data_IF_152412406887
#
_entry.id   IF_152412406887
#
_cell.length_a   1.000
_cell.length_b   1.000
_cell.length_c   1.000
_cell.angle_alpha   90.00
_cell.angle_beta   90.00
_cell.angle_gamma   90.00
#
_symmetry.space_group_name_H-M   'P 1'
#
loop_
_entity.id
_entity.type
_entity.pdbx_description
1 polymer ?
#
# COMPACT_ATOMS: atom_id res chain seq x y z
N UNK A 1 87.69 -24.50 13.92
CA UNK A 1 87.32 -25.20 15.06
C UNK A 1 86.11 -25.03 16.06
N UNK A 2 86.14 -25.47 16.94
CA UNK A 2 84.24 -25.91 17.69
C UNK A 2 84.45 -24.26 18.32
N UNK A 3 83.05 -24.23 18.35
CA UNK A 3 81.94 -23.86 19.28
C UNK A 3 82.60 -23.29 20.68
N UNK A 4 81.69 -22.02 21.48
CA UNK A 4 81.22 -21.81 22.35
C UNK A 4 80.30 -20.71 22.91
N UNK A 5 79.38 -20.56 23.27
CA UNK A 5 78.41 -19.70 24.25
C UNK A 5 77.62 -19.50 23.65
N UNK A 6 76.26 -20.30 24.48
CA UNK A 6 74.93 -19.85 24.79
C UNK A 6 75.01 -18.49 26.16
N UNK A 7 74.28 -17.40 25.85
CA UNK A 7 73.43 -16.87 26.71
C UNK A 7 72.04 -16.51 26.36
N UNK A 8 71.06 -16.69 26.93
CA UNK A 8 69.43 -16.21 26.58
C UNK A 8 69.70 -14.02 27.19
N UNK A 9 68.54 -13.71 26.51
CA UNK A 9 67.80 -13.36 26.83
C UNK A 9 67.52 -11.40 25.93
N UNK A 10 66.16 -11.88 25.32
CA UNK A 10 65.40 -10.78 25.19
C UNK A 10 65.59 -10.04 24.29
N UNK A 11 64.74 -9.86 23.38
CA UNK A 11 63.46 -9.20 23.42
C UNK A 11 61.88 -9.65 22.72
N UNK A 12 60.60 -9.03 23.31
CA UNK A 12 59.54 -8.71 22.64
C UNK A 12 60.09 -8.26 21.44
N UNK A 13 59.04 -8.56 20.39
CA UNK A 13 59.06 -8.46 18.88
C UNK A 13 58.06 -8.95 17.94
N UNK A 14 56.73 -9.66 19.05
CA UNK A 14 55.69 -10.03 17.99
C UNK A 14 54.94 -8.83 17.42
N UNK A 15 55.27 -8.35 16.38
CA UNK A 15 54.71 -8.07 15.18
C UNK A 15 53.37 -8.67 14.66
N UNK A 16 52.59 -9.04 15.73
CA UNK A 16 51.53 -9.54 15.12
C UNK A 16 50.51 -8.78 14.52
N UNK A 17 50.87 -8.79 13.47
CA UNK A 17 49.77 -8.74 12.29
C UNK A 17 48.69 -8.51 12.68
N UNK A 18 47.91 -7.65 12.78
CA UNK A 18 46.42 -7.56 13.17
C UNK A 18 45.81 -7.69 12.06
N UNK A 19 45.39 -8.97 11.76
CA UNK A 19 44.53 -9.57 10.97
C UNK A 19 43.46 -8.40 11.37
N UNK A 20 43.71 -7.22 10.88
CA UNK A 20 42.00 -6.74 10.88
C UNK A 20 41.35 -6.96 9.77
N UNK A 21 40.48 -8.11 10.30
CA UNK A 21 39.24 -8.22 9.99
C UNK A 21 38.27 -6.96 10.20
N UNK A 22 38.57 -5.95 9.69
CA UNK A 22 38.03 -5.38 8.82
C UNK A 22 37.23 -6.30 7.84
N UNK A 23 35.87 -6.69 8.99
CA UNK A 23 34.60 -6.82 8.23
C UNK A 23 34.34 -6.00 6.45
N UNK A 24 34.76 -6.64 5.58
CA UNK A 24 34.14 -6.20 4.50
C UNK A 24 32.36 -7.20 4.55
N UNK A 25 32.04 -6.35 5.17
CA UNK A 25 30.59 -6.09 4.94
C UNK A 25 30.60 -5.87 3.59
N UNK A 26 29.99 -7.26 2.50
CA UNK A 26 29.81 -6.55 1.37
C UNK A 26 29.03 -4.84 1.52
N UNK A 27 29.63 -4.07 1.25
CA UNK A 27 28.59 -2.63 0.76
C UNK A 27 28.09 -2.64 -0.57
N UNK A 28 27.08 -3.33 -0.50
CA UNK A 28 25.87 -3.61 -1.14
C UNK A 28 24.48 -4.79 -0.64
N UNK A 29 24.51 -4.00 0.51
CA UNK A 29 23.13 -4.12 0.65
C UNK A 29 22.45 -3.29 -0.96
N UNK A 30 22.43 -4.24 -1.42
CA UNK A 30 21.08 -3.98 -2.31
C UNK A 30 19.82 -3.76 -1.08
N UNK A 31 19.77 -1.87 -1.38
CA UNK A 31 18.42 -1.37 -0.56
C UNK A 31 17.66 -2.57 -1.35
N UNK A 32 16.59 -3.97 -0.81
CA UNK A 32 15.44 -3.66 -1.22
C UNK A 32 14.72 -2.96 -2.35
N UNK A 33 14.58 -3.21 -3.15
CA UNK A 33 14.11 -2.09 -4.20
C UNK A 33 12.71 -1.65 -3.47
N UNK A 34 12.55 0.01 -2.94
CA UNK A 34 11.42 0.25 -2.48
C UNK A 34 10.20 -0.60 -2.58
N UNK A 35 9.34 -0.82 -1.59
CA UNK A 35 7.96 -1.68 -1.60
C UNK A 35 7.02 -1.19 -2.72
N UNK A 36 7.49 -1.80 -4.08
CA UNK A 36 6.40 -1.31 -4.83
C UNK A 36 4.76 -1.28 -4.66
N UNK A 37 4.33 -1.93 -3.35
CA UNK A 37 3.18 -2.04 -3.18
C UNK A 37 2.69 -0.95 -2.05
N UNK A 38 2.01 0.04 -1.57
CA UNK A 38 1.25 0.86 -1.02
C UNK A 38 -0.17 0.59 -0.58
N UNK A 39 -0.49 1.28 0.82
CA UNK A 39 -1.63 0.81 0.94
C UNK A 39 -1.82 -0.58 1.92
N UNK A 40 -1.53 -1.20 2.33
CA UNK A 40 -1.15 -2.58 3.23
C UNK A 40 -0.82 -3.03 2.09
N UNK A 41 -0.42 -3.24 1.16
CA UNK A 41 -0.19 -3.88 0.13
C UNK A 41 -1.31 -4.59 -1.07
N UNK A 42 -2.14 -3.44 -0.93
CA UNK A 42 -3.24 -3.90 -1.59
C UNK A 42 -2.86 -3.04 -3.07
N UNK A 43 -2.33 -1.69 -2.94
CA UNK A 43 -2.10 -1.55 -4.58
C UNK A 43 -0.40 -1.22 -4.89
N UNK A 44 -0.08 -1.00 -5.87
CA UNK A 44 0.68 -1.13 -6.72
C UNK A 44 0.98 0.73 -6.79
N UNK A 45 2.43 0.86 -6.91
CA UNK A 45 2.42 2.78 -7.11
C UNK A 45 1.75 3.10 -8.87
N UNK A 46 2.07 2.12 -9.83
CA UNK A 46 1.40 2.42 -11.00
C UNK A 46 -0.19 2.36 -10.49
N UNK A 47 -1.17 1.77 -10.07
CA UNK A 47 -2.10 1.37 -10.30
C UNK A 47 -2.39 2.97 -9.33
N UNK A 48 -1.85 3.50 -8.55
CA UNK A 48 -2.40 4.03 -7.20
C UNK A 48 -2.32 5.65 -7.99
N UNK A 49 -1.24 5.35 -9.30
CA UNK A 49 -0.86 7.03 -9.63
C UNK A 49 -2.10 7.14 -11.19
N UNK A 50 -3.32 6.21 -10.94
CA UNK A 50 -4.27 6.28 -12.15
C UNK A 50 -5.13 7.40 -11.93
N UNK A 51 -5.35 7.21 -10.18
CA UNK A 51 -6.08 8.79 -9.72
C UNK A 51 -5.62 9.86 -10.03
N UNK A 52 -6.34 10.83 -10.80
CA UNK A 52 -6.04 11.95 -11.03
C UNK A 52 -6.84 12.88 -10.19
N UNK A 53 -5.67 14.09 -10.05
CA UNK A 53 -6.42 15.08 -9.20
C UNK A 53 -6.53 16.45 -9.85
N UNK A 54 -5.87 16.29 -10.66
CA UNK A 54 -5.12 17.57 -12.03
C UNK A 54 -3.93 18.51 -11.57
N UNK A 55 -3.66 18.16 -10.53
CA UNK A 55 -1.92 18.43 -9.91
C UNK A 55 -0.83 18.22 -9.77
N UNK A 56 -0.96 16.92 -10.22
CA UNK A 56 0.21 15.46 -10.19
C UNK A 56 1.12 15.59 -9.29
N UNK A 57 2.57 15.50 -9.15
CA UNK A 57 3.25 14.89 -8.27
C UNK A 57 3.37 13.91 -7.68
N UNK A 58 4.93 13.49 -6.87
CA UNK A 58 5.39 12.06 -6.51
C UNK A 58 3.47 11.86 -5.43
N UNK A 59 3.87 10.22 -5.31
CA UNK A 59 2.64 9.84 -4.81
C UNK A 59 3.31 9.16 -3.37
N UNK A 60 2.70 8.85 -2.39
CA UNK A 60 3.09 8.70 -0.99
C UNK A 60 1.42 7.86 -0.33
N UNK A 61 1.87 7.53 1.15
CA UNK A 61 0.68 7.01 1.54
C UNK A 61 0.74 6.99 2.77
N UNK A 62 -0.18 7.27 3.89
CA UNK A 62 -0.68 7.60 4.94
C UNK A 62 -1.24 6.59 5.46
N UNK A 63 -0.67 5.06 6.34
CA UNK A 63 -1.63 3.60 6.38
C UNK A 63 -2.08 3.82 8.14
N UNK A 64 -3.26 3.60 8.12
CA UNK A 64 -3.74 3.36 9.52
C UNK A 64 -4.70 1.73 9.44
N UNK A 65 -4.16 1.36 10.73
CA UNK A 65 -4.64 -0.26 10.60
C UNK A 65 -5.33 -0.19 12.31
N UNK A 66 -6.62 -0.48 12.30
CA UNK A 66 -7.18 -1.44 13.91
C UNK A 66 -7.43 -2.29 13.81
N UNK A 67 -6.76 -3.21 15.02
CA UNK A 67 -7.54 -4.82 15.11
C UNK A 67 -8.03 -4.65 16.49
N UNK A 68 -9.41 -4.82 16.06
CA UNK A 68 -10.29 -4.44 17.86
C UNK A 68 -10.38 -5.86 18.52
N UNK A 69 -10.06 -5.17 19.61
CA UNK A 69 -10.74 -5.87 20.65
C UNK A 69 -11.91 -4.64 21.02
N UNK A 70 -12.21 -3.52 20.68
CA UNK A 70 -12.91 -2.10 20.91
C UNK A 70 -13.19 -1.26 20.03
N UNK A 71 -13.15 -1.53 18.57
CA UNK A 71 -14.12 -1.24 17.28
C UNK A 71 -14.67 -1.94 16.81
N UNK A 72 -16.07 -1.50 16.10
CA UNK A 72 -17.39 -2.78 15.81
C UNK A 72 -16.90 -2.98 14.91
N UNK A 73 -15.57 -3.20 14.01
CA UNK A 73 -14.70 -4.06 13.30
C UNK A 73 -13.97 -4.61 13.65
N UNK A 74 -13.98 -5.87 12.87
CA UNK A 74 -12.61 -6.87 13.60
C UNK A 74 -11.40 -6.96 12.39
N UNK A 75 -12.20 -6.34 11.34
CA UNK A 75 -11.11 -5.89 10.10
C UNK A 75 -10.88 -4.73 9.86
N UNK A 76 -10.30 -3.61 9.95
CA UNK A 76 -10.54 -2.53 9.66
C UNK A 76 -8.95 -1.87 9.26
N UNK A 77 -8.84 -1.09 8.02
CA UNK A 77 -7.51 -0.85 7.54
C UNK A 77 -8.30 0.55 6.84
N UNK A 78 -7.62 2.02 7.19
CA UNK A 78 -7.44 2.85 6.09
C UNK A 78 -5.89 3.13 5.48
N UNK A 79 -6.24 4.15 4.50
CA UNK A 79 -4.98 4.05 3.80
C UNK A 79 -5.50 5.31 3.07
N UNK A 80 -4.90 6.23 3.09
CA UNK A 80 -4.55 7.26 2.43
C UNK A 80 -3.56 8.30 2.00
N UNK A 81 -3.65 7.60 -0.01
CA UNK A 81 -2.75 8.07 -0.63
C UNK A 81 -2.62 9.83 -1.02
N UNK A 82 -2.10 10.28 -1.28
CA UNK A 82 -1.50 11.69 -0.82
C UNK A 82 -0.03 11.76 -2.31
N UNK A 83 -0.17 13.23 -2.54
CA UNK A 83 0.66 13.91 -3.57
C UNK A 83 1.08 14.98 -3.05
N UNK A 84 2.41 15.14 -3.44
CA UNK A 84 3.20 16.43 -2.46
C UNK A 84 2.17 17.67 -3.03
N UNK A 85 2.13 18.48 -2.57
CA UNK A 85 1.30 19.77 -2.53
C UNK A 85 2.52 20.58 -3.84
N UNK A 86 2.14 21.64 -5.12
CA UNK A 86 2.76 21.65 -5.32
C UNK A 86 3.01 23.66 -5.20
N UNK A 87 2.72 24.20 -4.14
CA UNK A 87 3.15 24.95 -3.40
C UNK A 87 2.64 24.90 -2.10
N UNK A 88 2.76 23.50 -1.46
CA UNK A 88 2.52 23.47 0.12
C UNK A 88 3.62 22.22 0.59
N UNK A 89 4.45 22.63 1.02
CA UNK A 89 4.91 21.69 2.31
C UNK A 89 4.37 20.65 2.99
N UNK A 90 2.99 20.78 2.92
CA UNK A 90 1.96 19.53 3.30
C UNK A 90 1.38 18.93 2.45
N UNK A 91 1.14 17.45 2.01
CA UNK A 91 0.83 16.25 0.95
C UNK A 91 -0.53 16.67 0.94
N UNK A 92 -1.21 16.81 0.04
CA UNK A 92 -2.67 16.80 -0.32
C UNK A 92 -2.65 15.39 -0.48
N UNK A 93 -4.01 15.34 -0.08
CA UNK A 93 -4.73 13.54 -0.06
C UNK A 93 -5.74 13.42 -1.24
N UNK A 94 -5.40 12.29 -2.40
CA UNK A 94 -5.73 12.13 -3.60
C UNK A 94 -7.05 11.25 -3.05
N UNK A 95 -6.78 10.19 -2.17
CA UNK A 95 -8.13 8.96 -2.35
C UNK A 95 -8.00 8.82 -1.17
N UNK A 96 -8.90 7.63 -0.31
CA UNK A 96 -9.12 6.97 0.53
C UNK A 96 -9.17 5.36 -0.14
N UNK A 97 -8.17 4.91 0.32
CA UNK A 97 -8.84 3.28 0.80
C UNK A 97 -9.18 2.45 2.35
N UNK A 98 -10.37 2.41 2.30
CA UNK A 98 -10.71 1.55 3.46
C UNK A 98 -11.04 0.32 3.12
N UNK A 99 -10.36 -0.49 3.77
CA UNK A 99 -10.78 -2.36 4.19
C UNK A 99 -11.80 -2.34 5.07
N UNK A 100 -12.80 -3.50 4.88
CA UNK A 100 -13.70 -3.26 6.58
C UNK A 100 -14.24 -4.84 6.40
N UNK A 101 -14.57 -5.40 7.64
CA UNK A 101 -15.71 -6.22 7.54
C UNK A 101 -17.17 -6.25 7.93
N UNK A 102 -17.68 -6.44 6.97
CA UNK A 102 -19.18 -6.51 7.13
C UNK A 102 -20.17 -7.69 6.98
N UNK A 103 -21.27 -7.16 7.11
CA UNK A 103 -22.39 -8.33 7.20
C UNK A 103 -23.59 -8.04 6.27
N UNK A 104 -23.22 -6.68 5.62
CA UNK A 104 -24.03 -6.36 4.55
C UNK A 104 -23.69 -7.54 2.93
N UNK A 105 -24.50 -7.85 2.72
CA UNK A 105 -24.52 -8.74 0.95
C UNK A 105 -24.04 -8.00 0.43
N UNK A 106 -22.45 -7.69 -0.60
CA UNK A 106 -23.11 -7.11 -1.68
C UNK A 106 -24.16 -6.94 -2.62
N UNK A 107 -23.98 -5.57 -3.25
CA UNK A 107 -25.40 -5.14 -3.67
C UNK A 107 -24.44 -4.32 -5.09
N UNK A 108 -26.08 -3.65 -5.94
CA UNK A 108 -25.55 -3.42 -7.13
C UNK A 108 -25.67 -1.62 -6.93
N UNK A 109 -25.05 -0.69 -6.90
CA UNK A 109 -25.13 0.62 -7.38
C UNK A 109 -25.76 1.14 -8.40
N UNK A 110 -26.95 2.07 -8.22
CA UNK A 110 -27.15 2.34 -9.17
C UNK A 110 -26.65 3.08 -10.47
N UNK A 111 -26.56 3.27 -11.47
CA UNK A 111 -25.78 4.30 -12.34
C UNK A 111 -23.91 4.10 -12.17
N UNK A 112 -23.55 2.78 -11.39
CA UNK A 112 -22.34 2.04 -11.40
C UNK A 112 -21.83 1.43 -12.35
N UNK A 113 -20.82 1.69 -13.33
CA UNK A 113 -19.90 0.69 -13.65
C UNK A 113 -19.46 -0.98 -12.87
N UNK A 114 -19.92 -1.74 -13.38
CA UNK A 114 -19.36 -3.10 -12.72
C UNK A 114 -18.36 -3.00 -12.95
N UNK A 115 -17.70 -3.65 -11.78
CA UNK A 115 -16.26 -4.65 -12.03
C UNK A 115 -15.77 -5.24 -13.78
N UNK A 116 -16.94 -6.09 -13.43
CA UNK A 116 -16.46 -7.37 -14.66
C UNK A 116 -16.00 -8.18 -14.14
N UNK A 117 -16.06 -9.39 -14.78
CA UNK A 117 -16.17 -11.09 -14.66
C UNK A 117 -15.06 -11.23 -13.37
N UNK A 118 -15.74 -12.06 -12.67
CA UNK A 118 -14.51 -12.49 -11.44
C UNK A 118 -14.80 -11.57 -10.47
N UNK A 119 -15.17 -10.35 -10.36
CA UNK A 119 -15.17 -9.32 -9.21
C UNK A 119 -16.49 -9.22 -9.07
N UNK A 120 -16.67 -8.85 -7.54
CA UNK A 120 -18.37 -8.56 -7.16
C UNK A 120 -17.92 -7.28 -6.70
N UNK A 121 -18.73 -5.99 -7.10
CA UNK A 121 -18.62 -4.75 -6.78
C UNK A 121 -18.92 -3.58 -8.15
N UNK A 122 -19.13 -2.62 -7.53
CA UNK A 122 -18.84 -1.29 -8.85
C UNK A 122 -18.09 0.15 -8.84
N UNK A 123 -17.85 0.49 -9.76
CA UNK A 123 -17.37 1.73 -9.53
C UNK A 123 -18.50 2.94 -10.12
N UNK A 124 -18.08 4.32 -9.39
CA UNK A 124 -18.44 5.79 -9.67
C UNK A 124 -17.09 6.50 -9.65
N UNK A 125 -17.41 7.60 -10.22
CA UNK A 125 -16.68 9.05 -10.36
C UNK A 125 -15.49 9.16 -9.05
N UNK A 126 -16.66 9.55 -8.25
CA UNK A 126 -16.29 9.49 -6.53
C UNK A 126 -16.32 8.43 -6.11
N UNK A 127 -16.76 7.06 -5.83
CA UNK A 127 -16.60 6.61 -5.07
C UNK A 127 -16.35 4.63 -6.14
N UNK A 128 -15.75 4.06 -5.20
CA UNK A 128 -15.72 2.67 -5.53
C UNK A 128 -15.65 1.97 -4.53
N UNK A 129 -16.54 0.08 -4.54
CA UNK A 129 -16.55 -0.93 -3.90
C UNK A 129 -16.32 -2.18 -4.30
N UNK A 130 -15.54 -2.83 -3.70
CA UNK A 130 -15.56 -4.27 -4.05
C UNK A 130 -15.78 -5.21 -2.83
N UNK A 131 -16.17 -6.42 -3.15
CA UNK A 131 -16.50 -7.52 -1.71
C UNK A 131 -14.86 -8.47 -2.41
N UNK A 132 -14.33 -8.90 -1.77
CA UNK A 132 -13.16 -9.55 -1.78
C UNK A 132 -13.90 -10.88 -1.58
N UNK A 133 -13.25 -12.10 -2.62
CA UNK A 133 -13.80 -13.39 -2.65
C UNK A 133 -13.91 -14.00 -1.01
N UNK A 134 -15.05 -15.14 -1.38
CA UNK A 134 -15.70 -15.70 -0.51
C UNK A 134 -14.77 -16.53 0.42
N UNK A 135 -14.77 -16.62 1.80
CA UNK A 135 -13.53 -17.06 2.84
C UNK A 135 -12.62 -16.25 3.00
N UNK A 136 -11.98 -14.81 2.72
CA UNK A 136 -11.11 -13.67 2.88
C UNK A 136 -11.61 -13.01 4.20
N UNK A 137 -12.72 -13.49 4.84
CA UNK A 137 -13.15 -13.03 5.79
C UNK A 137 -12.76 -13.81 7.38
N UNK A 138 -12.44 -14.98 7.10
CA UNK A 138 -11.99 -15.72 7.81
C UNK A 138 -10.77 -15.83 7.45
N UNK A 139 -10.26 -15.66 6.80
CA UNK A 139 -8.73 -15.75 6.41
C UNK A 139 -8.27 -14.34 7.22
N UNK A 140 -8.72 -13.04 7.09
CA UNK A 140 -8.43 -12.14 7.67
C UNK A 140 -8.44 -11.87 9.35
N UNK A 141 -9.51 -12.72 9.46
CA UNK A 141 -9.56 -12.89 11.16
C UNK A 141 -10.77 -12.68 11.26
N UNK A 142 -11.96 -12.18 10.59
CA UNK A 142 -13.01 -11.70 11.13
C UNK A 142 -13.87 -12.88 11.08
N UNK A 143 -15.14 -12.46 11.66
CA UNK A 143 -16.65 -13.65 11.80
C UNK A 143 -17.78 -12.96 10.93
N UNK A 144 -17.60 -11.72 10.48
CA UNK A 144 -18.28 -11.08 9.34
C UNK A 144 -18.29 -12.24 8.07
N UNK A 145 -19.37 -12.32 7.39
CA UNK A 145 -19.34 -12.95 6.39
C UNK A 145 -18.44 -12.42 5.06
N UNK A 146 -18.50 -10.89 5.00
CA UNK A 146 -17.62 -10.14 3.90
C UNK A 146 -16.88 -9.20 4.04
N UNK A 147 -15.22 -9.04 3.65
CA UNK A 147 -14.83 -8.02 3.57
C UNK A 147 -14.82 -6.94 2.06
N UNK A 148 -14.94 -5.78 2.38
CA UNK A 148 -15.50 -4.71 1.66
C UNK A 148 -14.42 -4.00 0.99
N UNK A 149 -13.84 -3.64 0.55
CA UNK A 149 -12.96 -2.66 -0.25
C UNK A 149 -13.35 -1.44 -0.53
N UNK A 150 -13.24 -0.16 -0.16
CA UNK A 150 -14.27 1.39 -0.85
C UNK A 150 -12.87 2.00 -0.90
N UNK A 151 -13.21 2.84 -2.19
CA UNK A 151 -12.43 3.95 -2.53
C UNK A 151 -13.09 5.05 -2.75
N UNK A 152 -12.80 6.02 -2.07
CA UNK A 152 -12.97 7.28 -1.89
C UNK A 152 -12.20 8.21 -2.56
N UNK A 153 -12.78 9.24 -4.20
CA UNK A 153 -12.16 10.12 -4.78
C UNK A 153 -12.48 11.24 -4.43
N UNK A 154 -12.77 12.34 -3.58
CA UNK A 154 -13.47 13.53 -3.31
C UNK A 154 -12.82 14.80 -4.36
N UNK A 155 -12.00 14.71 -5.43
CA UNK A 155 -11.58 15.28 -6.19
C UNK A 155 -12.84 14.93 -7.33
N UNK A 156 -13.36 13.74 -7.63
CA UNK A 156 -14.40 13.33 -8.37
C UNK A 156 -16.30 13.93 -7.56
N UNK A 157 -16.25 14.58 -6.58
CA UNK A 157 -17.51 14.63 -5.93
C UNK A 157 -18.15 15.68 -6.31
N UNK A 158 -18.94 15.61 -6.74
CA UNK A 158 -20.14 16.68 -7.92
C UNK A 158 -20.70 17.69 -6.89
N UNK A 159 -21.05 17.07 -5.48
CA UNK A 159 -21.31 18.34 -4.61
C UNK A 159 -20.75 19.06 -3.92
N UNK A 160 -19.36 18.47 -3.94
CA UNK A 160 -18.15 18.82 -3.23
C UNK A 160 -17.84 20.39 -4.34
N UNK A 161 -17.52 19.51 -5.52
CA UNK A 161 -17.02 20.26 -6.90
C UNK A 161 -17.95 21.52 -7.59
N UNK A 162 -19.30 21.29 -7.11
CA UNK A 162 -19.75 22.06 -7.16
C UNK A 162 -20.39 23.65 -6.16
N UNK A 163 -19.58 23.77 -4.86
CA UNK A 163 -19.68 24.21 -3.65
C UNK A 163 -18.20 24.69 -3.61
N UNK A 164 -17.29 24.37 -4.73
CA UNK A 164 -16.16 24.87 -4.64
C UNK A 164 -16.11 26.26 -5.59
N UNK A 165 -16.92 25.65 -6.93
CA UNK A 165 -16.97 26.37 -8.82
C UNK A 165 -15.87 25.57 -9.30
N UNK A 166 -15.40 24.50 -8.84
CA UNK A 166 -14.44 23.41 -9.64
C UNK A 166 -14.94 22.73 -10.42
N UNK A 167 -14.42 22.61 -11.72
CA UNK A 167 -14.56 21.53 -12.33
C UNK A 167 -13.99 20.01 -12.10
N UNK A 168 -14.30 18.30 -12.45
CA UNK A 168 -13.88 17.47 -12.09
C UNK A 168 -12.22 17.56 -13.00
N UNK A 169 -11.56 16.79 -12.69
CA UNK A 169 -9.97 17.05 -13.30
C UNK A 169 -9.81 15.84 -14.40
N UNK A 170 -10.59 15.03 -14.67
CA UNK A 170 -10.97 13.89 -15.16
C UNK A 170 -12.60 13.75 -15.41
N UNK A 171 -12.83 13.06 -16.98
CA UNK A 171 -14.03 13.21 -17.43
C UNK A 171 -14.51 11.69 -16.40
N UNK A 172 -16.27 12.00 -16.45
CA UNK A 172 -16.36 10.87 -15.66
C UNK A 172 -16.96 9.13 -15.89
N UNK A 173 -16.93 8.85 -17.13
CA UNK A 173 -16.17 7.91 -17.47
C UNK A 173 -15.01 7.20 -17.43
N UNK A 174 -13.94 8.15 -17.98
CA UNK A 174 -12.46 7.74 -17.15
C UNK A 174 -12.43 7.73 -15.62
N UNK A 175 -12.90 8.72 -14.99
CA UNK A 175 -12.38 8.44 -13.40
C UNK A 175 -13.42 6.77 -13.00
N UNK A 176 -14.31 6.22 -13.89
CA UNK A 176 -15.19 4.93 -13.11
C UNK A 176 -14.42 4.07 -13.79
N UNK A 177 -13.66 4.74 -15.27
CA UNK A 177 -13.40 2.68 -15.71
C UNK A 177 -11.24 3.21 -14.69
N UNK A 178 -11.09 4.16 -14.07
CA UNK A 178 -9.67 4.17 -13.42
C UNK A 178 -10.04 3.36 -12.09
N UNK A 179 -11.23 3.99 -10.99
CA UNK A 179 -11.72 3.49 -10.20
C UNK A 179 -12.01 1.99 -10.04
N UNK A 180 -12.48 1.44 -11.04
CA UNK A 180 -12.93 -0.16 -11.19
C UNK A 180 -11.29 -0.95 -12.04
N UNK A 181 -10.46 -0.04 -12.36
CA UNK A 181 -9.38 -0.86 -12.55
C UNK A 181 -8.32 -0.73 -11.04
N UNK A 182 -8.36 0.34 -10.54
CA UNK A 182 -7.95 0.30 -9.27
C UNK A 182 -8.44 -0.60 -8.19
N UNK A 183 -9.85 -0.99 -8.20
CA UNK A 183 -10.72 -1.75 -7.24
C UNK A 183 -10.25 -3.63 -7.78
N UNK A 184 -10.29 -3.97 -8.91
CA UNK A 184 -9.85 -4.75 -9.56
C UNK A 184 -8.45 -5.37 -8.81
N UNK A 185 -7.79 -4.62 -9.00
CA UNK A 185 -6.24 -4.93 -8.63
C UNK A 185 -6.10 -4.68 -6.68
N UNK A 186 -6.88 -4.04 -6.41
CA UNK A 186 -7.17 -4.25 -4.98
C UNK A 186 -7.94 -5.78 -4.11
N UNK A 187 -8.79 -6.15 -4.93
CA UNK A 187 -8.94 -7.37 -4.60
C UNK A 187 -8.25 -8.42 -5.30
N UNK A 188 -7.63 -8.59 -6.14
CA UNK A 188 -6.39 -9.48 -7.02
C UNK A 188 -5.69 -9.57 -5.56
N UNK A 189 -5.24 -8.52 -4.91
CA UNK A 189 -3.80 -8.31 -3.97
C UNK A 189 -4.21 -8.75 -2.61
N UNK A 190 -5.50 -8.40 -2.48
CA UNK A 190 -5.67 -8.54 -1.02
C UNK A 190 -5.59 -10.15 -1.16
N UNK A 191 -6.77 -10.36 -1.91
CA UNK A 191 -6.81 -12.04 -1.68
C UNK A 191 -5.80 -13.24 -2.15
N UNK A 192 -5.20 -12.83 -3.09
CA UNK A 192 -3.46 -13.18 -2.70
C UNK A 192 -3.01 -13.46 -1.79
N UNK A 193 -2.79 -11.90 -0.84
CA UNK A 193 -2.02 -11.88 -0.12
C UNK A 193 -2.73 -12.56 1.84
N UNK A 194 -3.95 -12.86 1.20
CA UNK A 194 -4.51 -13.44 2.92
C UNK A 194 -4.81 -14.91 2.21
N UNK A 195 -4.28 -15.65 1.32
CA UNK A 195 -4.98 -16.90 0.32
C UNK A 195 -6.17 -17.06 0.27
N UNK A 196 -6.81 -16.60 -0.32
CA UNK A 196 -7.87 -16.45 -0.52
C UNK A 196 -8.67 -16.10 -1.74
N UNK A 197 -7.78 -16.06 -3.26
CA UNK A 197 -7.92 -15.83 -4.25
C UNK A 197 -8.94 -17.41 -4.61
N UNK A 198 -9.47 -16.91 -5.54
CA UNK A 198 -11.01 -17.98 -5.97
C UNK A 198 -10.33 -18.82 -7.09
#
# INVERSE_FOLDING_TARGET
MDKKWLPLAVTLGAAGVAVVTASLWPDHEEKPPLPQSLCHGALSRETAELIDDGQGGEVSTEEWESKGKTTDFAVFKACHVLRAGPDSDYPRGVYSLIVEDTRSAPYDKKGAVPLGPGFTGWALPDLAEVTLPAGCATRMGSTAPYITATLEVPSQEEKRLARLEEEPPVPPDTASHNNATVMREVATRLAERYGCAA
#
